data_IF_947782142104
#
_entry.id   IF_947782142104
#
_cell.length_a   1.000
_cell.length_b   1.000
_cell.length_c   1.000
_cell.angle_alpha   90.00
_cell.angle_beta   90.00
_cell.angle_gamma   90.00
#
_symmetry.space_group_name_H-M   'P 1'
#
loop_
_entity.id
_entity.type
_entity.pdbx_description
1 polymer ?
#
# COMPACT_ATOMS: atom_id res chain seq x y z
N UNK A 1 1.39 -1.49 17.60
CA UNK A 1 1.16 0.27 17.03
C UNK A 1 2.25 0.71 16.71
N UNK A 2 2.77 2.26 16.69
CA UNK A 2 4.01 2.68 16.55
C UNK A 2 3.72 3.24 17.95
N UNK A 3 3.21 3.28 18.75
CA UNK A 3 2.79 3.41 20.41
C UNK A 3 3.18 2.48 21.52
N UNK A 4 3.19 1.56 21.04
CA UNK A 4 3.89 0.29 21.79
C UNK A 4 2.40 -0.59 22.11
N UNK A 5 1.64 0.08 21.57
CA UNK A 5 -0.10 -0.89 21.80
C UNK A 5 -0.66 -2.24 21.02
N UNK A 6 -1.25 -2.68 21.94
CA UNK A 6 -1.28 -4.33 21.25
C UNK A 6 -3.10 -4.22 20.99
N UNK A 7 -3.13 -4.56 19.90
CA UNK A 7 -4.70 -4.99 18.73
C UNK A 7 -4.74 -6.33 18.56
N UNK A 8 -5.99 -6.75 18.82
CA UNK A 8 -6.24 -8.25 18.97
C UNK A 8 -7.63 -8.21 17.27
N UNK A 9 -7.49 -9.06 16.55
CA UNK A 9 -8.22 -9.02 15.32
C UNK A 9 -8.72 -10.59 15.32
N UNK A 10 -10.08 -11.29 15.40
CA UNK A 10 -10.42 -11.97 15.49
C UNK A 10 -10.12 -12.91 14.03
N UNK A 11 -10.05 -12.21 12.90
CA UNK A 11 -10.14 -12.34 11.68
C UNK A 11 -8.95 -12.05 10.84
N UNK A 12 -8.69 -11.93 9.28
CA UNK A 12 -7.41 -11.62 8.48
C UNK A 12 -7.54 -10.40 8.11
N UNK A 13 -6.16 -9.75 8.46
CA UNK A 13 -5.32 -8.52 9.07
C UNK A 13 -4.66 -8.26 7.61
N UNK A 14 -4.83 -7.17 6.89
CA UNK A 14 -4.37 -6.62 5.84
C UNK A 14 -3.42 -5.62 5.76
N UNK A 15 -2.79 -5.52 4.95
CA UNK A 15 -1.70 -4.14 5.28
C UNK A 15 -1.82 -3.92 3.66
N UNK A 16 -2.07 -2.57 3.59
CA UNK A 16 -2.16 -1.39 2.13
C UNK A 16 -0.82 -1.10 1.98
N UNK A 17 -0.99 -1.69 0.87
CA UNK A 17 0.82 -1.63 0.50
C UNK A 17 1.02 -0.32 -1.08
N UNK A 18 -0.41 -0.03 -1.67
CA UNK A 18 -0.22 0.69 -2.50
C UNK A 18 -1.57 0.47 -3.81
N UNK A 19 -1.63 1.41 -4.81
CA UNK A 19 -2.35 1.10 -5.79
C UNK A 19 -1.74 0.08 -7.07
N UNK A 20 -2.25 -0.43 -7.43
CA UNK A 20 -1.42 -1.10 -8.90
C UNK A 20 -1.76 -0.39 -10.03
N UNK A 21 -0.66 0.04 -10.52
CA UNK A 21 -0.89 0.89 -11.54
C UNK A 21 -0.12 0.37 -12.86
N UNK A 22 -0.39 -0.87 -13.35
CA UNK A 22 -0.11 -1.69 -14.55
C UNK A 22 1.41 -2.30 -14.48
N UNK A 23 1.23 -3.08 -15.52
CA UNK A 23 2.81 -3.73 -16.14
C UNK A 23 4.28 -2.82 -16.08
N UNK A 24 4.86 -3.42 -16.18
CA UNK A 24 6.41 -2.29 -16.58
C UNK A 24 5.75 -2.91 -18.28
N UNK A 25 5.49 -3.76 -18.80
CA UNK A 25 5.25 -3.70 -20.26
C UNK A 25 3.88 -5.26 -20.24
N UNK A 26 3.62 -4.98 -21.48
CA UNK A 26 1.96 -5.64 -21.89
C UNK A 26 2.58 -7.58 -21.38
N UNK A 27 3.94 -7.33 -21.72
CA UNK A 27 3.91 -9.12 -21.51
C UNK A 27 5.05 -9.49 -20.58
N UNK A 28 4.90 -8.68 -19.23
CA UNK A 28 5.56 -8.66 -17.96
C UNK A 28 4.89 -9.16 -17.36
N UNK A 29 5.09 -10.03 -16.25
CA UNK A 29 4.71 -10.48 -14.86
C UNK A 29 4.96 -9.68 -14.16
N UNK A 30 6.15 -8.62 -14.15
CA UNK A 30 6.03 -7.70 -13.28
C UNK A 30 5.13 -6.33 -13.17
N UNK A 31 4.65 -6.31 -12.05
CA UNK A 31 4.03 -5.03 -11.92
C UNK A 31 4.13 -3.56 -11.62
N UNK A 32 3.64 -2.74 -11.28
CA UNK A 32 4.10 -1.26 -10.71
C UNK A 32 2.76 -1.25 -9.65
N UNK A 33 3.51 -0.38 -8.94
CA UNK A 33 2.62 -0.13 -7.72
C UNK A 33 2.80 1.61 -7.12
N UNK A 34 2.09 1.76 -6.84
CA UNK A 34 2.15 3.31 -6.46
C UNK A 34 2.53 3.46 -4.57
N UNK A 35 3.29 3.50 -4.09
CA UNK A 35 3.59 3.31 -2.71
C UNK A 35 2.51 4.07 -1.82
N UNK A 36 1.84 3.16 -0.72
CA UNK A 36 0.77 3.98 0.28
C UNK A 36 1.96 5.13 0.55
N UNK A 37 3.00 5.55 0.98
CA UNK A 37 3.85 6.95 1.30
C UNK A 37 3.60 8.05 0.56
N UNK A 38 3.71 7.23 -0.96
CA UNK A 38 3.96 8.69 -1.90
C UNK A 38 2.33 9.20 -2.17
N UNK A 39 1.25 8.31 -2.24
CA UNK A 39 -0.35 8.61 -2.02
C UNK A 39 -0.34 9.53 -1.17
N UNK A 40 -0.09 8.90 0.30
CA UNK A 40 -0.40 10.12 1.23
C UNK A 40 0.62 11.08 1.13
N UNK A 41 1.59 11.72 0.71
CA UNK A 41 2.36 12.66 0.74
C UNK A 41 1.54 13.33 -0.30
N UNK A 42 0.90 12.77 -1.49
CA UNK A 42 0.00 13.49 -2.62
C UNK A 42 -1.09 14.74 -2.14
N UNK A 43 -1.78 13.67 -1.39
CA UNK A 43 -3.47 13.68 -0.61
C UNK A 43 -3.03 14.66 0.48
N UNK A 44 -1.69 15.14 1.37
CA UNK A 44 -1.30 15.79 2.61
C UNK A 44 -0.91 17.25 1.29
N UNK A 45 -0.67 17.24 0.15
CA UNK A 45 0.04 18.97 -0.46
C UNK A 45 -1.26 19.67 -1.46
N UNK A 46 -2.69 18.72 -1.44
CA UNK A 46 -3.62 19.94 -1.71
C UNK A 46 -4.30 20.21 -0.61
#
# INVERSE_FOLDING_TARGET
MQDGSTAMFSGPVTKFLGIYSGRINAESDLGIVWKASAIKELVDSI
#
